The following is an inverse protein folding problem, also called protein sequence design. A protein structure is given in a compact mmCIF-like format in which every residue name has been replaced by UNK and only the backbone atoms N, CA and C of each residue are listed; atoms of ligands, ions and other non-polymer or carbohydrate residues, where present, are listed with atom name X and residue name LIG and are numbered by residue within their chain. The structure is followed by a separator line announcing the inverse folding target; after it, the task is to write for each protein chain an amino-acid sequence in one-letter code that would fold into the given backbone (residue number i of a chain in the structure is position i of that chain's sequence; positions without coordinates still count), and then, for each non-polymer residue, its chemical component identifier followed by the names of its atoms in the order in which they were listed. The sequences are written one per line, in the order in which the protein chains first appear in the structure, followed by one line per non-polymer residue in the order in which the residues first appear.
data_IF_776738585723
#
_entry.id   IF_776738585723
#
_cell.length_a   1.000
_cell.length_b   1.000
_cell.length_c   1.000
_cell.angle_alpha   90.00
_cell.angle_beta   90.00
_cell.angle_gamma   90.00
#
_symmetry.space_group_name_H-M   'P 1'
#
loop_
_entity.id
_entity.type
_entity.pdbx_description
1 polymer ?
#
# COMPACT_ATOMS: atom_id res chain seq x y z
N UNK A 1 3.63 6.42 20.74
CA UNK A 1 2.30 6.20 20.86
C UNK A 1 1.86 4.80 21.50
N UNK A 2 0.54 5.09 22.58
CA UNK A 2 0.14 4.13 24.13
C UNK A 2 -0.30 2.96 22.58
N UNK A 3 -0.51 1.78 23.53
CA UNK A 3 -1.18 1.17 22.82
C UNK A 3 -2.62 0.88 22.29
N UNK A 4 -3.15 1.84 22.95
CA UNK A 4 -4.74 1.53 23.00
C UNK A 4 -4.70 2.83 21.70
N UNK A 5 -4.01 3.89 21.45
CA UNK A 5 -3.70 5.04 20.12
C UNK A 5 -3.90 4.22 18.87
N UNK A 6 -2.51 3.00 19.00
CA UNK A 6 -2.60 2.37 17.14
C UNK A 6 -4.13 1.75 17.38
N UNK A 7 -4.74 0.91 18.06
CA UNK A 7 -5.77 0.67 17.72
C UNK A 7 -7.10 1.68 17.09
N UNK A 8 -6.96 2.44 17.92
CA UNK A 8 -7.89 3.65 17.41
C UNK A 8 -7.68 4.16 16.20
N UNK A 9 -6.06 4.56 15.76
CA UNK A 9 -5.80 4.75 14.43
C UNK A 9 -6.02 3.51 13.26
N UNK A 10 -5.81 2.47 13.33
CA UNK A 10 -6.28 1.39 12.32
C UNK A 10 -7.55 1.73 11.97
N UNK A 11 -8.51 1.88 12.61
CA UNK A 11 -10.24 2.52 12.38
C UNK A 11 -10.28 3.97 11.94
N UNK A 12 -8.98 4.57 11.62
CA UNK A 12 -9.67 6.30 11.32
C UNK A 12 -9.79 5.79 9.66
N UNK A 13 -10.74 6.55 9.02
CA UNK A 13 -11.06 6.20 7.93
C UNK A 13 -10.70 7.77 6.88
N UNK A 14 -10.77 8.84 8.35
CA UNK A 14 -10.83 9.93 7.71
C UNK A 14 -8.82 10.32 7.26
N UNK A 15 -8.58 10.31 5.91
CA UNK A 15 -6.53 10.79 5.61
C UNK A 15 -5.84 9.26 5.51
N UNK A 16 -6.80 8.32 5.87
CA UNK A 16 -5.99 6.85 5.54
C UNK A 16 -5.91 6.68 3.55
N UNK A 17 -5.43 5.69 3.35
CA UNK A 17 -5.44 4.91 2.01
C UNK A 17 -6.30 3.77 1.91
N UNK A 18 -7.11 3.66 2.71
CA UNK A 18 -7.95 2.33 3.18
C UNK A 18 -9.28 2.97 2.14
N UNK A 19 -9.97 3.92 2.21
CA UNK A 19 -11.04 4.56 1.29
C UNK A 19 -10.32 4.37 -0.24
N UNK A 20 -9.39 4.29 -0.45
CA UNK A 20 -8.70 4.59 -1.76
C UNK A 20 -8.80 3.07 -2.61
N UNK A 21 -8.33 1.82 -1.65
CA UNK A 21 -8.04 0.87 -2.26
C UNK A 21 -9.49 0.02 -1.77
N UNK A 22 -10.61 0.12 -1.08
CA UNK A 22 -10.71 -0.73 -0.34
C UNK A 22 -11.72 -1.45 -1.66
N UNK A 23 -12.00 -0.99 -2.70
CA UNK A 23 -13.29 -1.51 -3.88
C UNK A 23 -12.60 -2.32 -4.52
N UNK A 24 -11.00 -2.37 -4.64
CA UNK A 24 -10.15 -2.97 -5.52
C UNK A 24 -9.88 -4.37 -4.60
N UNK A 25 -10.14 -3.88 -3.35
CA UNK A 25 -9.38 -5.34 -2.20
C UNK A 25 -10.55 -6.59 -2.06
N UNK A 26 -11.75 -6.11 -2.00
CA UNK A 26 -13.15 -6.36 -2.26
C UNK A 26 -13.43 -7.48 -3.36
N UNK A 27 -12.81 -6.49 -4.86
CA UNK A 27 -13.09 -7.03 -5.66
C UNK A 27 -12.06 -8.29 -6.07
N UNK A 28 -11.18 -8.28 -5.73
CA UNK A 28 -10.08 -9.29 -5.87
C UNK A 28 -10.74 -10.66 -4.98
N UNK A 29 -10.68 -10.41 -3.37
CA UNK A 29 -11.79 -11.03 -2.62
C UNK A 29 -12.65 -12.18 -3.14
N UNK A 30 -13.83 -11.36 -3.69
CA UNK A 30 -15.17 -11.94 -4.20
C UNK A 30 -14.16 -12.79 -5.46
N UNK A 31 -13.69 -12.15 -6.31
CA UNK A 31 -12.95 -13.02 -7.67
C UNK A 31 -12.49 -14.20 -7.01
N UNK A 32 -11.70 -14.33 -6.33
CA UNK A 32 -10.66 -15.32 -5.33
C UNK A 32 -11.84 -16.58 -4.67
N UNK A 33 -12.34 -15.75 -4.12
CA UNK A 33 -13.45 -16.59 -3.44
C UNK A 33 -14.70 -17.68 -4.57
N UNK A 34 -14.72 -16.79 -5.60
CA UNK A 34 -15.79 -17.54 -6.92
C UNK A 34 -14.69 -18.64 -7.43
N UNK A 35 -13.41 -18.11 -7.49
CA UNK A 35 -12.72 -19.55 -8.42
C UNK A 35 -12.20 -20.40 -7.41
N UNK A 36 -11.97 -20.37 -5.87
CA UNK A 36 -11.81 -21.26 -5.26
C UNK A 36 -13.08 -22.41 -5.20
N UNK A 37 -14.86 -21.44 -5.11
CA UNK A 37 -15.26 -22.32 -5.05
C UNK A 37 -15.63 -23.54 -6.38
N UNK A 38 -15.49 -22.70 -7.46
CA UNK A 38 -15.26 -22.95 -8.68
C UNK A 38 -14.57 -24.49 -8.96
N UNK A 39 -13.37 -23.94 -8.55
CA UNK A 39 -12.64 -25.23 -8.38
C UNK A 39 -12.51 -26.66 -7.76
N UNK A 40 -13.17 -26.33 -6.28
CA UNK A 40 -13.72 -27.22 -5.23
C UNK A 40 -15.19 -28.00 -5.99
N UNK A 41 -15.41 -27.48 -6.99
CA UNK A 41 -16.78 -27.99 -7.51
C UNK A 41 -16.47 -29.02 -8.53
N UNK A 42 -15.35 -28.79 -9.37
CA UNK A 42 -14.89 -29.28 -10.60
C UNK A 42 -14.09 -30.23 -10.41
N UNK A 43 -13.40 -30.83 -9.30
CA UNK A 43 -12.59 -31.61 -8.54
C UNK A 43 -11.37 -31.39 -9.25
N UNK A 44 -11.19 -29.85 -9.74
CA UNK A 44 -9.83 -29.71 -10.52
C UNK A 44 -8.73 -29.99 -9.17
N UNK A 45 -7.74 -30.61 -9.18
CA UNK A 45 -6.89 -30.97 -8.73
C UNK A 45 -5.32 -29.27 -9.00
N UNK A 46 -4.96 -29.44 -8.15
CA UNK A 46 -3.74 -28.05 -8.52
C UNK A 46 -2.94 -28.05 -9.40
N UNK A 47 -2.99 -28.00 -10.42
CA UNK A 47 -2.40 -28.40 -11.90
C UNK A 47 -1.19 -27.22 -12.06
N UNK A 48 -1.17 -26.40 -10.89
CA UNK A 48 0.24 -25.15 -10.87
C UNK A 48 1.41 -25.41 -9.55
N UNK A 49 2.43 -25.79 -9.85
CA UNK A 49 3.28 -25.63 -8.62
C UNK A 49 2.69 -23.78 -7.92
N UNK A 50 3.03 -23.83 -6.83
CA UNK A 50 2.89 -22.99 -5.92
C UNK A 50 4.11 -21.76 -5.72
N UNK A 51 5.06 -22.72 -5.74
CA UNK A 51 6.69 -21.91 -6.54
C UNK A 51 6.63 -20.80 -6.92
N UNK A 52 5.51 -19.85 -8.23
CA UNK A 52 5.84 -18.85 -9.28
C UNK A 52 5.15 -17.41 -7.93
N UNK A 53 4.23 -18.18 -7.13
CA UNK A 53 3.66 -16.75 -6.85
C UNK A 53 4.57 -16.12 -5.55
N UNK A 54 5.83 -17.35 -5.15
CA UNK A 54 6.59 -16.36 -3.86
C UNK A 54 7.59 -15.63 -4.63
N UNK A 55 8.16 -15.95 -5.59
CA UNK A 55 9.18 -15.04 -6.38
C UNK A 55 8.79 -13.93 -6.95
N UNK A 56 7.14 -13.77 -7.44
CA UNK A 56 6.49 -12.59 -7.91
C UNK A 56 6.99 -11.96 -6.80
N UNK A 57 6.08 -12.21 -5.15
CA UNK A 57 5.55 -11.31 -4.35
C UNK A 57 6.84 -10.70 -3.61
N UNK A 58 7.95 -11.08 -3.72
CA UNK A 58 9.26 -10.86 -3.09
C UNK A 58 9.87 -9.76 -4.27
N UNK A 59 10.08 -9.81 -5.34
CA UNK A 59 10.10 -9.30 -6.35
C UNK A 59 9.04 -7.72 -6.22
N UNK A 60 8.08 -7.61 -6.04
CA UNK A 60 6.87 -6.71 -5.74
C UNK A 60 6.66 -6.21 -4.82
N UNK A 61 7.46 -7.05 -3.40
CA UNK A 61 7.60 -6.53 -2.41
C UNK A 61 9.01 -5.18 -2.48
N UNK A 62 9.85 -5.83 -2.93
CA UNK A 62 10.97 -4.96 -2.97
C UNK A 62 10.92 -3.86 -3.91
N UNK A 63 10.18 -3.88 -4.93
CA UNK A 63 9.59 -2.55 -6.21
C UNK A 63 8.92 -1.74 -5.60
N UNK A 64 8.09 -1.82 -4.42
CA UNK A 64 6.75 -1.29 -3.77
C UNK A 64 8.18 -0.53 -2.65
N UNK A 65 9.33 -0.48 -1.86
CA UNK A 65 9.73 0.05 -0.75
C UNK A 65 10.46 0.90 -1.41
N UNK A 66 11.19 -0.02 -2.78
CA UNK A 66 12.70 1.36 -3.82
C UNK A 66 11.53 2.68 -4.02
N UNK A 67 10.07 2.40 -4.51
CA UNK A 67 9.43 3.56 -5.07
C UNK A 67 8.44 3.92 -4.14
N UNK A 68 8.20 3.62 -2.76
CA UNK A 68 8.20 4.33 -1.66
C UNK A 68 9.12 5.38 -1.16
N UNK A 69 10.93 4.81 -1.05
CA UNK A 69 11.60 5.33 -0.57
C UNK A 69 11.74 6.82 -1.35
N UNK A 70 11.88 6.53 -2.76
CA UNK A 70 12.01 7.65 -4.22
C UNK A 70 10.75 8.76 -3.99
N UNK A 71 9.65 8.06 -3.72
CA UNK A 71 8.58 9.37 -3.82
C UNK A 71 8.67 9.91 -2.34
N UNK A 72 9.12 9.42 -1.16
CA UNK A 72 9.53 9.95 0.39
C UNK A 72 10.54 10.74 0.24
N UNK A 73 11.60 11.01 -0.82
CA UNK A 73 12.77 11.52 -0.69
C UNK A 73 12.43 12.99 -1.56
N UNK A 74 11.74 13.15 -2.81
CA UNK A 74 11.23 13.80 -3.36
C UNK A 74 10.19 14.76 -2.27
N UNK A 75 9.34 13.98 -1.97
CA UNK A 75 8.54 14.90 -0.72
C UNK A 75 9.16 15.38 -0.15
N UNK A 76 10.18 14.92 0.19
CA UNK A 76 11.08 15.68 1.72
C UNK A 76 11.83 17.30 0.74
N UNK A 77 12.21 16.65 -0.31
CA UNK A 77 13.22 17.99 -1.14
C UNK A 77 12.17 19.59 -0.90
N UNK A 78 10.98 18.64 -1.81
CA UNK A 78 10.57 19.78 -2.13
C UNK A 78 9.79 20.34 -0.76
N UNK A 79 9.85 19.76 0.82
CA UNK A 79 9.73 20.84 1.76
C UNK A 79 10.79 21.68 2.37
N UNK A 80 11.96 20.79 2.24
CA UNK A 80 12.98 21.93 2.14
C UNK A 80 13.21 22.96 1.23
N UNK A 81 13.25 22.74 0.15
CA UNK A 81 12.82 24.04 -0.28
C UNK A 81 12.16 25.31 -0.30
N UNK A 82 10.65 24.74 0.03
CA UNK A 82 9.40 25.66 0.32
C UNK A 82 9.91 26.29 1.61
N UNK A 83 10.29 25.35 2.49
CA UNK A 83 11.07 26.05 3.46
C UNK A 83 11.46 27.22 3.74
N UNK A 84 12.62 27.03 2.59
CA UNK A 84 13.89 27.91 2.24
C UNK A 84 13.58 28.99 1.92
N UNK A 85 12.71 28.97 1.18
CA UNK A 85 11.63 30.40 0.36
C UNK A 85 10.98 31.22 1.39
N UNK A 86 10.22 30.59 2.23
CA UNK A 86 9.40 31.51 3.68
C UNK A 86 10.66 31.79 4.70
N UNK A 87 11.68 31.27 4.82
CA UNK A 87 12.75 31.78 5.37
C UNK A 87 13.57 33.07 5.14
N UNK A 88 13.31 33.34 3.47
CA UNK A 88 13.78 34.23 2.71
C UNK A 88 13.42 35.29 2.87
N UNK A 89 11.34 34.67 2.64
CA UNK A 89 11.07 36.04 2.71
C UNK A 89 10.64 36.98 4.04
N UNK A 90 11.33 35.93 5.19
CA UNK A 90 11.04 36.69 6.80
C UNK A 90 12.33 37.39 7.07
N UNK A 91 13.22 37.43 5.93
CA UNK A 91 14.90 38.24 6.12
C UNK A 91 14.69 39.64 5.34
N UNK A 92 13.83 39.66 4.34
CA UNK A 92 13.27 40.78 3.41
C UNK A 92 12.75 41.84 4.31
N UNK A 93 12.01 41.45 5.52
CA UNK A 93 11.67 42.58 6.08
C UNK A 93 12.65 43.45 7.16
#
# INVERSE_FOLDING_TARGET
MSRYEFWLEVFRLRGSAAPLIIGRVIGFTLFSQIVTLLMSYLEVTHLLANSHYEYIGAVLALLLVLRTNAGYDRWYEARKVWGGIVNQSRNLG
#
